data_IF_227581733002
#
_entry.id   IF_227581733002
#
_cell.length_a   1.000
_cell.length_b   1.000
_cell.length_c   1.000
_cell.angle_alpha   90.00
_cell.angle_beta   90.00
_cell.angle_gamma   90.00
#
_symmetry.space_group_name_H-M   'P 1'
#
loop_
_entity.id
_entity.type
_entity.pdbx_description
1 polymer ?
#
# COMPACT_ATOMS: atom_id res chain seq x y z
N UNK A 1 12.51 -7.39 -12.11
CA UNK A 1 13.81 -8.17 -11.68
C UNK A 1 15.32 -7.99 -11.92
N UNK A 2 16.36 -7.82 -11.08
CA UNK A 2 17.99 -7.67 -11.35
C UNK A 2 17.61 -9.96 -11.84
N UNK A 3 19.44 -9.42 -11.48
CA UNK A 3 19.77 -10.90 -11.14
C UNK A 3 20.69 -10.99 -10.02
N UNK A 4 21.04 -12.11 -9.06
CA UNK A 4 21.80 -12.30 -8.39
C UNK A 4 22.99 -13.53 -7.95
N UNK A 5 24.00 -13.44 -7.64
CA UNK A 5 24.46 -14.98 -7.15
C UNK A 5 24.75 -14.82 -6.05
N UNK A 6 23.85 -15.60 -5.22
CA UNK A 6 23.37 -15.67 -3.55
C UNK A 6 24.65 -16.88 -3.08
N UNK A 7 25.15 -16.17 -1.83
CA UNK A 7 26.34 -17.34 -1.31
C UNK A 7 25.79 -17.04 0.26
N UNK A 8 26.20 -18.20 1.24
CA UNK A 8 25.99 -18.13 2.71
C UNK A 8 26.84 -16.72 3.26
N UNK A 9 26.72 -15.75 3.72
CA UNK A 9 27.65 -15.07 4.36
C UNK A 9 27.52 -13.63 3.07
N UNK A 10 27.05 -13.84 2.47
CA UNK A 10 26.72 -12.65 1.54
C UNK A 10 26.27 -12.89 -0.17
N UNK A 11 26.98 -12.65 -1.23
CA UNK A 11 26.67 -13.29 -2.66
C UNK A 11 26.93 -11.59 -3.94
N UNK A 12 26.53 -11.19 -4.66
CA UNK A 12 26.91 -10.50 -5.53
C UNK A 12 25.65 -10.08 -6.84
N UNK A 13 25.62 -8.62 -6.61
CA UNK A 13 24.62 -8.64 -7.84
C UNK A 13 25.20 -8.97 -9.51
N UNK A 14 24.67 -9.50 -10.17
CA UNK A 14 24.92 -10.06 -11.32
C UNK A 14 24.44 -9.03 -12.39
N UNK A 15 22.99 -8.83 -12.01
CA UNK A 15 21.88 -7.63 -13.13
C UNK A 15 21.36 -6.70 -11.98
N UNK A 16 21.76 -5.62 -11.99
CA UNK A 16 20.39 -4.54 -11.25
C UNK A 16 19.45 -4.64 -11.81
N UNK A 17 18.63 -3.90 -10.72
CA UNK A 17 17.09 -4.14 -10.93
C UNK A 17 16.32 -2.89 -11.79
N UNK A 18 15.40 -2.92 -12.85
CA UNK A 18 14.87 -1.76 -13.76
C UNK A 18 13.68 -1.61 -13.09
N UNK A 19 13.75 -0.03 -12.70
CA UNK A 19 12.53 0.64 -12.77
C UNK A 19 12.45 1.32 -13.90
N UNK A 20 11.04 1.51 -14.02
CA UNK A 20 10.37 2.45 -15.28
C UNK A 20 9.05 3.15 -15.15
N UNK A 21 9.35 4.36 -15.31
CA UNK A 21 8.19 5.69 -14.96
C UNK A 21 7.78 5.52 -15.95
N UNK A 22 6.43 5.22 -16.44
CA UNK A 22 5.73 5.79 -17.25
C UNK A 22 4.40 6.76 -17.25
N UNK A 23 3.83 6.86 -17.92
CA UNK A 23 2.49 8.00 -17.74
C UNK A 23 2.67 8.83 -18.28
N UNK A 24 2.09 10.60 -17.48
CA UNK A 24 1.73 11.85 -18.00
C UNK A 24 2.68 12.51 -17.24
N UNK A 25 3.17 13.33 -17.36
CA UNK A 25 3.75 15.09 -16.84
C UNK A 25 4.03 16.08 -17.57
N UNK A 26 4.00 17.39 -17.18
CA UNK A 26 3.69 18.66 -17.18
C UNK A 26 5.32 18.65 -17.57
N UNK A 27 6.04 19.12 -18.41
CA UNK A 27 7.80 19.67 -19.00
C UNK A 27 7.54 20.80 -18.83
N UNK A 28 6.71 21.65 -19.31
CA UNK A 28 7.04 23.36 -19.27
C UNK A 28 6.08 23.72 -18.50
N UNK A 29 6.26 24.79 -17.67
CA UNK A 29 5.50 26.03 -17.21
C UNK A 29 5.69 27.20 -17.02
N UNK A 30 4.34 28.42 -17.81
CA UNK A 30 5.30 29.34 -18.02
C UNK A 30 6.68 29.84 -18.71
N UNK A 31 7.35 29.14 -19.59
CA UNK A 31 8.17 29.30 -20.81
C UNK A 31 9.87 28.38 -19.64
N UNK A 32 9.60 28.09 -18.59
CA UNK A 32 9.78 27.22 -17.61
C UNK A 32 10.38 25.58 -17.92
N UNK A 33 11.40 25.45 -17.97
CA UNK A 33 11.59 23.80 -18.34
C UNK A 33 11.62 23.27 -16.76
N UNK A 34 10.56 22.24 -16.78
CA UNK A 34 10.57 21.12 -15.19
C UNK A 34 11.23 19.87 -15.65
N UNK A 35 12.34 19.53 -15.37
CA UNK A 35 13.16 18.71 -15.23
C UNK A 35 12.53 17.26 -14.38
N UNK A 36 11.43 17.06 -15.28
CA UNK A 36 10.62 15.98 -14.48
C UNK A 36 11.39 14.49 -14.30
N UNK A 37 12.21 14.15 -15.34
CA UNK A 37 13.06 12.80 -15.00
C UNK A 37 14.49 13.18 -13.78
N UNK A 38 14.85 13.75 -13.69
CA UNK A 38 15.85 14.03 -12.30
C UNK A 38 14.77 14.03 -11.11
N UNK A 39 13.55 14.71 -11.13
CA UNK A 39 12.70 14.84 -9.95
C UNK A 39 12.14 13.34 -9.77
N UNK A 40 11.65 12.79 -10.67
CA UNK A 40 11.24 11.12 -10.72
C UNK A 40 12.34 10.24 -10.24
N UNK A 41 13.60 10.34 -10.75
CA UNK A 41 15.19 9.38 -10.81
C UNK A 41 15.51 9.85 -9.21
N UNK A 42 15.65 11.08 -9.08
CA UNK A 42 16.08 11.73 -7.11
C UNK A 42 15.07 11.08 -6.54
N UNK A 43 13.84 11.16 -6.57
CA UNK A 43 12.49 10.61 -5.56
C UNK A 43 12.79 9.41 -5.64
N UNK A 44 12.93 8.28 -6.15
CA UNK A 44 12.97 7.01 -6.38
C UNK A 44 13.95 6.52 -5.42
N UNK A 45 15.46 7.44 -6.02
CA UNK A 45 16.31 7.10 -5.08
C UNK A 45 16.52 7.27 -3.64
N UNK A 46 15.43 8.45 -3.44
CA UNK A 46 15.82 9.20 -1.97
C UNK A 46 14.61 7.83 -1.13
N UNK A 47 13.45 7.42 -1.65
CA UNK A 47 12.85 6.01 -1.26
C UNK A 47 13.27 4.94 -1.09
N UNK A 48 14.41 4.71 -2.06
CA UNK A 48 14.76 2.94 -1.82
C UNK A 48 15.83 3.63 -0.37
N UNK A 49 16.35 4.38 -0.78
CA UNK A 49 17.63 4.75 0.55
C UNK A 49 16.50 4.82 2.20
N UNK A 50 15.54 5.10 2.14
CA UNK A 50 14.92 5.35 3.23
C UNK A 50 14.18 4.33 3.41
N UNK A 51 13.89 3.58 2.63
CA UNK A 51 12.88 1.89 3.41
C UNK A 51 13.39 0.68 2.69
N UNK A 52 14.62 0.92 2.08
CA UNK A 52 15.26 -0.84 1.95
C UNK A 52 16.69 -0.61 2.26
N UNK A 53 17.09 -1.38 3.28
CA UNK A 53 18.76 -0.92 4.17
C UNK A 53 19.45 -1.70 3.42
N UNK A 54 19.48 -2.30 2.66
CA UNK A 54 20.31 -2.98 1.58
C UNK A 54 20.21 -3.05 0.01
N UNK A 55 19.26 -2.42 -0.77
CA UNK A 55 19.40 -1.62 -1.61
C UNK A 55 20.22 -0.44 -2.34
N UNK A 56 21.38 0.16 -2.84
CA UNK A 56 22.02 0.79 -3.03
C UNK A 56 21.22 1.02 -4.49
N UNK A 57 20.25 2.47 -4.46
CA UNK A 57 19.71 3.08 -5.35
C UNK A 57 21.09 3.74 -6.44
N UNK A 58 21.96 3.52 -6.38
CA UNK A 58 22.94 4.15 -7.75
C UNK A 58 23.81 3.14 -7.79
N UNK A 59 23.68 1.80 -7.60
CA UNK A 59 24.33 0.51 -8.29
C UNK A 59 23.61 -0.30 -8.67
N UNK A 60 22.50 -0.66 -7.53
CA UNK A 60 21.81 -1.85 -7.81
C UNK A 60 20.57 -1.76 -8.69
N UNK A 61 20.59 -0.81 -9.14
CA UNK A 61 19.13 0.41 -9.51
C UNK A 61 19.40 0.91 -10.94
N UNK A 62 18.46 0.65 -11.79
CA UNK A 62 18.58 1.06 -13.15
C UNK A 62 17.31 1.99 -13.17
N UNK A 63 17.20 3.37 -13.87
CA UNK A 63 16.07 4.02 -13.99
C UNK A 63 15.97 4.29 -15.30
N UNK A 64 14.66 4.52 -16.25
CA UNK A 64 13.85 4.53 -17.80
C UNK A 64 13.31 5.34 -17.16
N UNK A 65 13.08 6.61 -17.66
CA UNK A 65 12.07 7.29 -17.77
C UNK A 65 11.12 7.43 -19.20
N UNK A 66 10.03 7.13 -19.25
CA UNK A 66 8.80 7.00 -20.29
C UNK A 66 7.68 7.98 -20.10
N UNK A 67 8.24 9.34 -19.19
CA UNK A 67 6.98 10.01 -19.06
C UNK A 67 6.54 10.89 -20.51
N UNK A 68 5.52 11.00 -20.64
CA UNK A 68 5.13 11.90 -22.19
C UNK A 68 4.38 13.32 -21.50
N UNK A 69 4.07 14.27 -22.44
CA UNK A 69 3.36 15.18 -21.79
C UNK A 69 1.64 14.89 -21.83
N UNK A 70 0.90 15.65 -21.24
CA UNK A 70 -0.83 15.12 -20.87
C UNK A 70 -1.28 15.80 -22.24
N UNK A 71 -2.68 15.10 -22.57
CA UNK A 71 -3.46 15.29 -23.36
C UNK A 71 -3.51 17.01 -23.17
N UNK A 72 -3.90 17.48 -24.15
CA UNK A 72 -4.51 19.37 -24.67
C UNK A 72 -5.48 19.13 -23.20
N UNK A 73 -6.63 18.48 -23.62
CA UNK A 73 -8.02 18.74 -23.08
C UNK A 73 -7.94 17.93 -21.43
N UNK A 74 -7.05 17.25 -21.31
CA UNK A 74 -6.93 16.99 -19.54
C UNK A 74 -5.97 18.16 -18.77
N UNK A 75 -4.92 18.63 -19.83
CA UNK A 75 -4.19 19.75 -19.03
C UNK A 75 -5.11 21.04 -19.09
N UNK A 76 -6.30 21.17 -19.68
CA UNK A 76 -6.88 22.40 -19.63
C UNK A 76 -8.03 22.30 -18.13
N UNK A 77 -8.18 21.37 -18.01
CA UNK A 77 -9.11 21.12 -16.61
C UNK A 77 -7.39 21.91 -15.46
N UNK A 78 -6.16 21.83 -15.76
CA UNK A 78 -5.97 22.50 -14.64
C UNK A 78 -5.47 24.19 -15.05
N UNK A 79 -5.64 24.33 -16.50
CA UNK A 79 -5.61 26.12 -17.03
C UNK A 79 -6.78 26.52 -16.33
N UNK A 80 -8.31 26.42 -16.27
CA UNK A 80 -9.08 26.45 -15.64
C UNK A 80 -9.39 27.73 -14.49
N UNK A 81 -8.02 27.07 -13.65
CA UNK A 81 -8.01 28.28 -12.67
C UNK A 81 -9.11 28.28 -11.55
N UNK A 82 -9.92 27.67 -11.32
CA UNK A 82 -11.08 27.16 -10.59
C UNK A 82 -10.77 26.95 -9.47
N UNK A 83 -11.30 27.14 -8.25
CA UNK A 83 -10.40 26.75 -6.56
C UNK A 83 -10.77 25.09 -6.09
N UNK A 84 -11.49 24.47 -6.91
CA UNK A 84 -11.95 23.17 -7.09
C UNK A 84 -12.20 22.99 -8.45
N UNK A 85 -10.83 21.77 -8.84
CA UNK A 85 -10.92 21.41 -10.11
C UNK A 85 -11.79 20.19 -10.47
N UNK A 86 -12.07 20.23 -11.80
CA UNK A 86 -13.37 18.64 -12.49
C UNK A 86 -12.35 17.55 -12.24
N UNK A 87 -13.28 16.85 -12.17
CA UNK A 87 -12.96 14.85 -12.01
C UNK A 87 -12.19 15.12 -13.49
N UNK A 88 -10.73 14.53 -13.20
CA UNK A 88 -10.10 13.87 -14.70
C UNK A 88 -10.92 12.83 -15.58
N UNK A 89 -11.85 12.10 -14.66
CA UNK A 89 -12.04 10.58 -15.13
C UNK A 89 -13.33 10.63 -14.59
N UNK A 90 -14.32 9.44 -15.11
CA UNK A 90 -15.86 9.24 -14.53
C UNK A 90 -15.31 7.45 -13.70
N UNK A 91 -14.91 7.18 -12.38
CA UNK A 91 -14.30 6.40 -11.81
C UNK A 91 -15.26 6.64 -10.25
N UNK A 92 -15.63 5.30 -10.24
CA UNK A 92 -16.36 4.58 -8.67
C UNK A 92 -15.22 4.27 -7.47
N UNK A 93 -15.34 4.71 -6.70
CA UNK A 93 -14.78 4.45 -5.52
C UNK A 93 -15.54 3.85 -4.34
N UNK A 94 -14.90 2.86 -3.72
CA UNK A 94 -15.51 2.87 -1.97
C UNK A 94 -14.54 1.97 -1.20
N UNK A 95 -14.79 2.84 0.29
CA UNK A 95 -14.07 2.46 1.25
C UNK A 95 -14.93 2.33 2.50
N UNK A 96 -14.80 1.71 3.70
CA UNK A 96 -15.36 0.63 4.31
C UNK A 96 -14.72 0.91 5.86
N UNK A 97 -15.36 0.95 6.73
CA UNK A 97 -15.08 1.17 8.28
C UNK A 97 -15.73 -0.04 9.25
N UNK A 98 -15.65 -0.75 10.03
CA UNK A 98 -13.91 -0.65 10.61
C UNK A 98 -12.98 -1.82 9.82
N UNK A 99 -11.45 -1.89 9.36
CA UNK A 99 -10.83 -3.31 9.21
C UNK A 99 -11.82 -4.85 10.22
N UNK A 100 -11.85 -5.57 9.32
CA UNK A 100 -12.18 -6.91 10.26
C UNK A 100 -10.66 -7.30 11.04
N UNK A 101 -11.28 -8.05 11.88
CA UNK A 101 -10.51 -8.92 13.22
C UNK A 101 -9.24 -9.35 12.33
N UNK A 102 -9.47 -9.84 10.82
CA UNK A 102 -8.15 -10.51 10.58
C UNK A 102 -7.68 -9.59 8.89
N UNK A 103 -8.53 -8.40 8.88
CA UNK A 103 -7.62 -7.12 7.85
C UNK A 103 -6.80 -6.75 8.80
N UNK A 104 -7.20 -6.53 10.26
CA UNK A 104 -6.26 -5.57 11.06
C UNK A 104 -4.96 -6.37 11.40
N UNK A 105 -5.39 -7.71 12.07
CA UNK A 105 -3.57 -8.22 12.39
C UNK A 105 -2.92 -8.68 11.41
N UNK A 106 -3.65 -9.20 10.24
CA UNK A 106 -2.97 -9.46 9.00
C UNK A 106 -1.58 -7.98 8.26
N UNK A 107 -2.41 -6.59 8.46
CA UNK A 107 -1.59 -5.45 8.43
C UNK A 107 -0.87 -5.39 9.71
N UNK A 108 -1.31 -5.26 10.41
CA UNK A 108 -0.37 -4.97 12.14
C UNK A 108 0.84 -6.26 12.45
N UNK A 109 1.13 -7.33 11.72
CA UNK A 109 1.68 -8.24 12.04
C UNK A 109 3.26 -7.29 10.57
N UNK A 110 2.74 -7.28 9.34
CA UNK A 110 3.02 -6.64 7.83
C UNK A 110 4.29 -5.73 8.89
N UNK A 111 3.50 -4.57 9.51
CA UNK A 111 3.86 -3.60 10.09
C UNK A 111 4.96 -4.18 11.29
N UNK A 112 4.29 -4.86 12.19
CA UNK A 112 5.25 -5.15 13.10
C UNK A 112 6.98 -5.76 12.69
N UNK A 113 6.78 -6.42 11.80
CA UNK A 113 8.13 -6.85 11.03
C UNK A 113 8.54 -6.30 10.05
N UNK A 114 8.24 -5.39 9.60
CA UNK A 114 9.08 -3.95 9.03
C UNK A 114 9.35 -2.84 9.88
N UNK A 115 8.61 -2.78 11.36
CA UNK A 115 8.92 -1.69 12.07
C UNK A 115 10.71 -1.40 12.63
N UNK A 116 10.87 -0.17 12.51
CA UNK A 116 12.37 0.24 13.15
C UNK A 116 12.91 -0.42 14.20
N UNK A 117 12.06 -0.86 15.26
CA UNK A 117 12.69 -1.71 16.18
C UNK A 117 12.61 -3.12 16.25
N UNK A 118 11.78 -3.67 15.46
CA UNK A 118 11.60 -5.22 14.58
C UNK A 118 13.11 -5.18 13.93
N UNK A 119 13.17 -4.49 12.94
CA UNK A 119 14.83 -4.62 12.04
C UNK A 119 15.92 -4.61 12.82
N UNK A 120 15.90 -4.00 14.02
CA UNK A 120 17.63 -3.73 14.67
C UNK A 120 17.39 -5.05 15.46
N UNK A 121 16.49 -5.37 16.33
CA UNK A 121 16.37 -7.01 16.99
C UNK A 121 16.87 -8.02 15.95
N UNK A 122 16.41 -8.20 14.83
CA UNK A 122 16.16 -9.05 13.98
C UNK A 122 16.83 -8.28 12.34
N UNK A 123 18.14 -8.12 12.37
CA UNK A 123 18.29 -7.44 10.93
C UNK A 123 18.79 -8.12 10.23
N UNK A 124 18.74 -9.27 10.39
CA UNK A 124 18.41 -10.69 8.95
C UNK A 124 17.09 -10.85 8.27
N UNK A 125 15.88 -10.21 8.96
CA UNK A 125 14.39 -9.95 8.21
C UNK A 125 14.49 -9.29 7.25
N UNK A 126 14.46 -9.50 6.21
CA UNK A 126 14.11 -8.58 5.36
C UNK A 126 12.88 -7.59 5.09
N UNK A 127 12.97 -6.61 4.13
CA UNK A 127 12.20 -5.58 3.65
C UNK A 127 10.33 -6.37 3.08
N UNK A 128 10.75 -7.45 1.85
CA UNK A 128 9.95 -7.58 1.14
C UNK A 128 8.91 -9.13 2.25
N UNK A 129 7.78 -8.69 2.89
CA UNK A 129 6.71 -9.66 3.55
C UNK A 129 5.78 -9.57 3.41
N UNK A 130 5.31 -10.82 2.79
CA UNK A 130 4.10 -10.96 2.26
C UNK A 130 3.32 -11.66 3.01
N UNK A 131 2.12 -11.13 3.92
CA UNK A 131 0.79 -11.63 4.79
C UNK A 131 -0.16 -12.04 4.21
N UNK A 132 -0.29 -13.36 4.54
CA UNK A 132 -1.51 -14.30 3.92
C UNK A 132 -2.54 -14.41 5.56
N UNK A 133 -3.71 -13.84 5.61
CA UNK A 133 -4.86 -14.15 6.61
C UNK A 133 -6.36 -15.57 5.82
N UNK A 134 -5.97 -16.72 5.59
CA UNK A 134 -7.08 -17.26 5.61
C UNK A 134 -7.88 -17.49 7.22
N UNK A 135 -9.01 -17.04 7.40
CA UNK A 135 -10.16 -17.25 8.50
C UNK A 135 -11.14 -17.80 8.31
N UNK A 136 -11.22 -19.41 8.88
CA UNK A 136 -12.28 -20.12 8.64
C UNK A 136 -13.20 -19.46 10.05
N UNK A 137 -14.45 -18.99 10.52
CA UNK A 137 -15.09 -19.53 11.68
C UNK A 137 -14.05 -18.30 12.60
N UNK A 138 -13.63 -19.27 13.64
CA UNK A 138 -12.85 -18.75 14.79
C UNK A 138 -11.19 -19.33 14.81
N UNK A 139 -10.79 -19.90 13.53
CA UNK A 139 -9.23 -20.29 12.93
C UNK A 139 -8.80 -19.82 12.17
N UNK A 140 -7.76 -19.04 12.63
CA UNK A 140 -6.91 -18.01 11.55
C UNK A 140 -5.79 -18.87 10.83
N UNK A 141 -5.16 -18.99 10.29
CA UNK A 141 -3.91 -19.56 9.19
C UNK A 141 -3.43 -18.57 8.70
N UNK A 142 -2.54 -18.03 9.32
CA UNK A 142 -1.18 -16.58 8.68
C UNK A 142 0.04 -17.82 7.66
N UNK A 143 -0.06 -17.37 6.64
CA UNK A 143 1.52 -17.57 5.89
C UNK A 143 1.76 -16.45 5.61
N UNK A 144 2.94 -16.35 5.96
CA UNK A 144 3.85 -15.26 5.77
C UNK A 144 5.36 -15.80 5.32
N UNK A 145 5.86 -14.97 3.84
CA UNK A 145 6.86 -14.95 3.06
C UNK A 145 7.59 -13.99 3.54
N UNK A 146 8.98 -14.05 4.23
CA UNK A 146 9.99 -13.40 4.54
C UNK A 146 11.13 -13.68 4.01
N UNK A 147 12.09 -12.92 3.51
CA UNK A 147 13.04 -13.52 3.10
C UNK A 147 14.20 -12.91 4.02
N UNK A 148 15.49 -14.21 4.07
CA UNK A 148 16.32 -13.68 5.41
C UNK A 148 17.44 -12.97 4.38
N UNK A 149 18.56 -11.90 4.92
CA UNK A 149 19.20 -11.36 3.72
C UNK A 149 20.61 -12.30 4.19
N UNK A 150 21.74 -12.47 3.40
CA UNK A 150 22.22 -13.78 3.00
C UNK A 150 23.67 -12.86 3.69
N UNK A 151 23.96 -12.00 4.12
CA UNK A 151 25.37 -11.11 5.10
C UNK A 151 25.11 -11.72 5.98
N UNK A 152 24.00 -11.98 6.89
CA UNK A 152 23.54 -12.34 8.34
C UNK A 152 23.82 -13.97 8.07
N UNK A 153 23.70 -14.86 7.31
CA UNK A 153 23.24 -16.43 7.27
C UNK A 153 24.61 -16.90 6.73
N UNK A 154 25.46 -17.92 7.75
CA UNK A 154 26.72 -18.30 7.09
C UNK A 154 26.45 -19.57 6.93
N UNK A 155 24.97 -20.24 6.95
CA UNK A 155 24.88 -21.49 6.92
C UNK A 155 23.55 -22.42 6.62
N UNK A 156 22.77 -23.03 5.91
CA UNK A 156 21.74 -23.96 6.10
C UNK A 156 20.63 -23.49 7.70
N UNK A 157 21.84 -24.43 8.09
CA UNK A 157 21.21 -24.89 9.50
C UNK A 157 21.04 -23.15 10.55
N UNK A 158 21.73 -22.47 9.91
CA UNK A 158 21.67 -20.79 10.80
C UNK A 158 20.36 -19.95 10.15
N UNK A 159 20.00 -20.57 8.73
CA UNK A 159 18.98 -20.18 8.45
C UNK A 159 17.58 -20.82 8.88
N UNK A 160 17.53 -22.04 9.20
CA UNK A 160 16.42 -22.56 10.03
C UNK A 160 16.23 -22.33 11.18
N UNK A 161 17.52 -22.42 11.73
CA UNK A 161 17.51 -21.10 13.22
C UNK A 161 16.30 -19.76 13.58
N UNK A 162 17.20 -18.69 12.62
CA UNK A 162 16.69 -17.99 12.75
C UNK A 162 15.48 -17.73 12.18
N UNK A 163 14.89 -18.47 10.85
CA UNK A 163 13.26 -18.69 10.99
C UNK A 163 12.56 -18.78 11.96
N UNK A 164 13.25 -20.08 12.79
CA UNK A 164 12.34 -20.19 13.84
C UNK A 164 12.57 -19.23 15.55
N UNK A 165 13.63 -18.89 15.01
CA UNK A 165 13.37 -17.54 16.27
C UNK A 165 12.64 -16.31 15.35
N UNK A 166 12.39 -15.94 14.25
CA UNK A 166 11.20 -15.33 13.94
C UNK A 166 10.12 -15.49 14.00
N UNK A 167 9.82 -16.95 13.84
CA UNK A 167 8.52 -17.58 14.04
C UNK A 167 7.74 -17.64 15.39
N UNK A 168 9.46 -17.30 16.17
CA UNK A 168 8.00 -17.42 17.71
C UNK A 168 8.03 -16.25 17.82
N UNK A 169 8.73 -15.01 17.35
CA UNK A 169 8.72 -13.95 17.94
C UNK A 169 6.99 -13.35 17.23
N UNK A 170 7.06 -13.61 15.90
CA UNK A 170 5.35 -13.89 15.33
C UNK A 170 4.41 -14.33 16.36
N UNK A 171 4.67 -15.30 16.64
CA UNK A 171 3.75 -16.09 17.33
C UNK A 171 3.57 -15.08 18.81
N UNK A 172 4.32 -14.79 19.38
CA UNK A 172 3.96 -13.98 20.45
C UNK A 172 3.44 -12.95 20.24
N UNK A 173 4.01 -11.88 19.04
CA UNK A 173 2.84 -10.47 18.89
C UNK A 173 1.77 -11.02 18.44
N UNK A 174 1.47 -12.46 17.80
CA UNK A 174 0.28 -12.89 17.52
C UNK A 174 -0.68 -12.96 18.65
N UNK A 175 -0.23 -13.76 19.43
CA UNK A 175 -0.72 -13.89 21.07
C UNK A 175 -1.68 -13.22 22.07
N UNK A 176 -0.60 -11.81 21.59
CA UNK A 176 -0.87 -11.07 22.15
C UNK A 176 -2.03 -10.23 21.57
N UNK A 177 -1.87 -9.85 20.50
CA UNK A 177 -3.01 -9.00 19.41
C UNK A 177 -4.07 -9.65 18.69
N UNK A 178 -4.36 -11.24 19.15
CA UNK A 178 -5.20 -11.51 17.97
C UNK A 178 -6.07 -12.75 19.00
N UNK A 179 -7.39 -12.79 18.81
CA UNK A 179 -8.24 -13.54 19.54
C UNK A 179 -8.55 -14.59 19.06
N UNK A 180 -7.90 -15.05 17.66
CA UNK A 180 -8.42 -16.39 17.03
C UNK A 180 -7.61 -17.55 17.59
N UNK A 181 -8.54 -18.33 17.24
CA UNK A 181 -7.21 -19.80 17.39
C UNK A 181 -6.30 -19.58 15.94
N UNK A 182 -4.80 -19.36 16.37
CA UNK A 182 -3.67 -19.10 14.98
C UNK A 182 -3.28 -20.53 14.79
N UNK A 183 -2.78 -20.91 13.45
CA UNK A 183 -1.82 -21.23 12.77
C UNK A 183 -1.28 -20.35 11.88
N UNK A 184 0.21 -20.37 12.52
CA UNK A 184 1.31 -19.20 11.95
C UNK A 184 2.51 -20.33 11.37
N UNK A 185 2.77 -19.66 10.16
CA UNK A 185 3.19 -20.55 9.21
C UNK A 185 4.33 -19.12 8.63
N UNK A 186 5.88 -19.87 8.46
CA UNK A 186 6.90 -19.04 7.63
C UNK A 186 7.86 -19.44 6.48
N UNK A 187 7.65 -19.22 5.36
CA UNK A 187 8.49 -19.52 4.00
C UNK A 187 8.27 -21.07 3.64
N UNK A 188 6.59 -20.95 3.37
CA UNK A 188 6.12 -22.39 3.73
C UNK A 188 6.71 -23.57 2.16
N UNK A 189 7.25 -22.81 1.47
CA UNK A 189 8.46 -23.29 0.63
C UNK A 189 9.88 -23.92 0.55
N UNK A 190 10.42 -23.60 2.14
CA UNK A 190 11.18 -24.01 2.22
C UNK A 190 11.48 -25.66 2.61
N UNK A 191 12.47 -26.02 2.29
CA UNK A 191 12.71 -27.72 2.75
C UNK A 191 14.24 -27.73 2.95
N UNK A 192 14.37 -28.32 3.99
CA UNK A 192 15.97 -28.10 4.71
C UNK A 192 16.67 -29.31 3.63
N UNK A 193 17.73 -29.60 3.49
CA UNK A 193 18.84 -30.05 3.16
C UNK A 193 18.86 -30.10 1.41
N UNK A 194 18.85 -29.29 1.03
CA UNK A 194 18.49 -28.44 -0.84
C UNK A 194 19.43 -27.38 -0.34
N UNK A 195 19.88 -26.85 0.87
CA UNK A 195 21.03 -26.09 0.73
C UNK A 195 19.85 -24.80 0.22
N UNK A 196 20.88 -23.54 -1.03
CA UNK A 196 20.61 -22.15 -1.52
C UNK A 196 19.21 -22.69 -2.05
N UNK A 197 18.56 -23.51 -3.02
CA UNK A 197 17.71 -23.61 -3.92
C UNK A 197 16.06 -24.48 -3.00
N UNK A 198 16.54 -24.33 -1.45
CA UNK A 198 15.52 -25.09 -0.69
C UNK A 198 15.45 -23.78 0.49
N UNK A 199 15.59 -22.43 0.20
CA UNK A 199 15.78 -20.99 1.46
C UNK A 199 15.08 -20.21 1.17
N UNK A 200 14.44 -19.57 1.51
CA UNK A 200 14.29 -18.16 0.45
C UNK A 200 15.36 -17.07 1.68
N UNK A 201 16.25 -16.87 0.98
CA UNK A 201 17.36 -16.26 0.74
C UNK A 201 18.05 -14.95 0.14
N UNK A 202 17.89 -13.59 0.56
CA UNK A 202 18.36 -12.76 -0.48
C UNK A 202 19.51 -12.02 -0.19
N UNK A 203 19.87 -11.08 -1.15
CA UNK A 203 21.38 -10.31 -0.95
C UNK A 203 20.84 -8.79 -0.51
N UNK A 204 19.61 -8.47 -0.90
CA UNK A 204 19.28 -6.67 -0.57
C UNK A 204 17.76 -7.09 0.29
N UNK A 205 17.55 -7.78 0.86
CA UNK A 205 16.25 -8.49 1.67
C UNK A 205 14.77 -8.11 0.37
N UNK A 206 14.73 -7.93 -0.68
CA UNK A 206 13.69 -8.30 -1.61
C UNK A 206 14.03 -9.10 -2.84
N UNK A 207 12.80 -9.98 -3.32
CA UNK A 207 12.23 -10.56 -4.21
C UNK A 207 13.02 -10.16 -5.65
N UNK A 208 12.60 -9.00 -5.87
CA UNK A 208 12.70 -8.20 -6.96
C UNK A 208 14.02 -8.19 -7.52
N UNK A 209 15.49 -8.56 -6.41
CA UNK A 209 17.00 -9.46 -7.03
C UNK A 209 16.94 -9.90 -8.22
N UNK A 210 16.01 -10.77 -8.27
CA UNK A 210 16.08 -12.55 -8.70
C UNK A 210 15.39 -12.71 -9.13
N UNK A 211 14.00 -12.34 -8.57
CA UNK A 211 13.02 -13.56 -8.71
C UNK A 211 11.59 -12.17 -9.55
N UNK A 212 11.07 -11.45 -8.87
CA UNK A 212 9.80 -11.44 -8.95
C UNK A 212 9.65 -9.94 -9.94
N UNK A 213 8.65 -9.35 -10.20
CA UNK A 213 7.87 -7.87 -11.13
C UNK A 213 6.94 -7.32 -10.06
N UNK A 214 7.64 -5.87 -9.90
CA UNK A 214 5.94 -5.24 -9.59
C UNK A 214 5.79 -4.60 -10.77
N UNK A 215 4.39 -3.83 -10.38
CA UNK A 215 3.62 -2.98 -10.88
C UNK A 215 2.44 -2.05 -10.16
N UNK A 216 2.37 -0.86 -10.75
CA UNK A 216 1.68 0.12 -9.77
C UNK A 216 0.02 -0.42 -9.57
N UNK A 217 -0.64 -0.69 -8.82
CA UNK A 217 -1.72 -0.67 -8.76
C UNK A 217 -1.81 -2.63 -8.41
N UNK A 218 -0.89 -3.16 -8.40
CA UNK A 218 -1.14 -4.77 -8.39
C UNK A 218 -1.04 -5.43 -6.72
N UNK A 219 -0.88 -4.69 -5.76
CA UNK A 219 -0.30 -4.92 -4.59
C UNK A 219 -1.93 -4.17 -3.64
N UNK A 220 -1.98 -3.98 -2.06
CA UNK A 220 -2.44 -3.17 -1.21
C UNK A 220 -3.30 -1.85 -1.93
N UNK A 221 -5.29 -1.97 -1.46
CA UNK A 221 -5.47 -0.83 -1.41
C UNK A 221 -4.85 0.32 -0.18
N UNK A 222 -5.78 1.61 -0.84
CA UNK A 222 -5.62 2.46 0.03
C UNK A 222 -5.33 2.88 1.59
N UNK A 223 -6.37 1.46 1.89
CA UNK A 223 -6.54 1.38 3.84
C UNK A 223 -5.23 0.18 4.15
N UNK A 224 -3.98 -0.25 3.33
CA UNK A 224 -2.71 -1.04 3.12
C UNK A 224 -3.52 -2.76 3.33
N UNK A 225 -4.47 -3.14 2.62
CA UNK A 225 -4.76 -4.34 2.93
C UNK A 225 -5.59 -5.12 1.15
N UNK A 226 -5.33 -6.11 1.03
CA UNK A 226 -6.05 -7.05 -0.46
C UNK A 226 -7.19 -7.97 0.22
N UNK A 227 -8.66 -6.81 0.08
CA UNK A 227 -9.65 -7.86 1.21
C UNK A 227 -10.56 -8.55 0.26
N UNK A 228 -10.50 -9.83 -0.09
CA UNK A 228 -11.18 -10.66 -0.91
C UNK A 228 -13.01 -10.79 -0.64
N UNK A 229 -12.89 -10.64 0.52
CA UNK A 229 -14.52 -10.41 1.19
C UNK A 229 -15.05 -9.19 1.20
N UNK A 230 -14.50 -7.71 0.83
CA UNK A 230 -14.63 -6.61 0.99
C UNK A 230 -15.19 -5.77 -0.51
N UNK A 231 -15.88 -5.15 -1.06
CA UNK A 231 -15.53 -4.48 -2.06
C UNK A 231 -14.52 -3.56 -2.31
N UNK A 232 -14.02 -3.57 -3.48
CA UNK A 232 -12.74 -2.45 -3.51
C UNK A 232 -12.93 -1.98 -5.23
N UNK A 233 -12.24 -0.51 -4.76
CA UNK A 233 -11.86 0.02 -6.12
C UNK A 233 -10.74 -0.49 -6.78
N UNK A 234 -10.98 -0.89 -8.65
CA UNK A 234 -9.52 -1.22 -8.95
C UNK A 234 -8.88 0.08 -9.54
N UNK A 235 -9.06 1.18 -9.26
CA UNK A 235 -8.19 2.15 -9.53
C UNK A 235 -6.78 2.03 -8.62
N UNK A 236 -5.66 1.84 -9.17
CA UNK A 236 -4.56 2.61 -8.46
C UNK A 236 -4.38 4.20 -7.48
N UNK A 237 -3.98 4.24 -6.61
CA UNK A 237 -3.53 5.53 -5.95
C UNK A 237 -2.75 6.00 -6.25
N UNK A 238 -1.43 5.06 -5.98
CA UNK A 238 0.21 5.44 -6.30
C UNK A 238 0.00 6.05 -7.35
N UNK A 239 1.20 7.76 -7.27
CA UNK A 239 1.63 7.53 -8.77
C UNK A 239 0.32 9.07 -9.37
N UNK A 240 -0.71 8.41 -9.05
CA UNK A 240 -1.75 9.77 -9.61
C UNK A 240 -1.95 10.95 -8.38
N UNK A 241 -2.29 11.90 -9.65
CA UNK A 241 -2.10 13.28 -9.73
C UNK A 241 -3.16 13.81 -8.22
N UNK A 242 -2.68 14.27 -6.50
CA UNK A 242 -3.45 14.36 -5.86
C UNK A 242 -4.60 16.01 -5.76
N UNK A 243 -4.66 16.51 -7.10
CA UNK A 243 -5.30 17.76 -6.89
C UNK A 243 -6.73 16.93 -7.90
N UNK A 244 -6.99 16.21 -8.76
CA UNK A 244 -7.79 16.40 -9.61
C UNK A 244 -8.25 14.98 -10.15
N UNK A 245 -7.49 13.98 -10.02
CA UNK A 245 -7.62 12.66 -9.78
C UNK A 245 -8.55 11.56 -9.26
N UNK A 246 -9.58 11.57 -9.18
CA UNK A 246 -10.71 10.96 -8.53
C UNK A 246 -10.59 9.86 -8.21
N UNK A 247 -9.75 8.49 -9.19
CA UNK A 247 -9.21 7.44 -8.45
C UNK A 247 -8.45 6.99 -7.20
N UNK A 248 -7.92 8.55 -7.07
CA UNK A 248 -7.22 8.40 -6.03
C UNK A 248 -7.64 9.06 -4.79
N UNK A 249 -8.39 10.64 -4.90
CA UNK A 249 -9.24 11.29 -3.96
C UNK A 249 -10.20 10.53 -3.39
N UNK A 250 -10.91 9.99 -4.40
CA UNK A 250 -12.02 9.57 -3.57
C UNK A 250 -11.95 7.72 -3.01
N UNK A 251 -10.55 7.09 -3.34
CA UNK A 251 -10.52 6.12 -2.92
C UNK A 251 -10.02 6.33 -1.04
N UNK A 252 -8.94 7.04 -1.18
CA UNK A 252 -8.99 7.74 0.06
C UNK A 252 -10.00 8.69 1.20
N UNK A 253 -11.02 9.02 0.38
CA UNK A 253 -11.24 10.03 1.27
C UNK A 253 -13.24 8.87 1.34
N UNK A 254 -13.32 7.79 0.59
CA UNK A 254 -14.32 7.59 1.02
C UNK A 254 -13.62 6.31 2.51
N UNK A 255 -12.52 5.86 1.97
CA UNK A 255 -11.91 5.21 3.52
C UNK A 255 -12.15 6.52 4.75
N UNK A 256 -11.58 7.69 4.64
CA UNK A 256 -11.86 8.52 5.37
C UNK A 256 -13.04 8.86 6.12
N UNK A 257 -14.08 9.11 4.92
CA UNK A 257 -15.21 9.16 5.49
C UNK A 257 -15.75 8.16 6.48
N UNK A 258 -15.46 7.02 5.77
CA UNK A 258 -15.89 5.38 6.03
C UNK A 258 -15.27 5.43 8.11
N UNK A 259 -14.00 5.93 7.97
CA UNK A 259 -14.10 5.98 9.50
C UNK A 259 -14.43 7.09 10.29
N UNK A 260 -14.25 8.22 10.05
CA UNK A 260 -14.88 9.30 10.64
C UNK A 260 -16.96 9.28 10.93
N UNK A 261 -17.42 8.57 10.16
CA UNK A 261 -19.29 7.79 10.48
C UNK A 261 -18.73 7.14 11.47
N UNK A 262 -18.10 5.95 11.43
CA UNK A 262 -18.02 4.66 12.22
C UNK A 262 -17.76 5.06 14.06
N UNK A 263 -16.17 6.39 13.79
CA UNK A 263 -16.05 6.25 14.88
C UNK A 263 -16.69 8.15 15.67
N UNK A 264 -17.64 8.67 15.44
CA UNK A 264 -18.56 9.23 15.57
C UNK A 264 -19.74 9.26 15.18
N UNK A 265 -20.53 8.19 15.07
CA UNK A 265 -21.83 7.67 14.80
C UNK A 265 -22.23 6.67 15.57
N UNK A 266 -22.78 6.34 16.65
CA UNK A 266 -22.60 5.62 17.19
C UNK A 266 -24.46 3.73 16.83
N UNK A 267 -24.11 2.63 17.23
CA UNK A 267 -24.91 1.64 16.84
C UNK A 267 -24.26 0.94 15.40
N UNK A 268 -23.48 1.80 14.73
CA UNK A 268 -22.92 0.99 13.71
C UNK A 268 -21.70 -0.01 13.95
N UNK A 269 -22.18 -1.12 12.85
CA UNK A 269 -21.37 -2.48 12.60
C UNK A 269 -20.61 -2.22 11.77
N UNK A 270 -20.72 -1.91 10.39
CA UNK A 270 -19.96 -1.42 9.53
C UNK A 270 -20.67 -0.58 8.42
N UNK A 271 -19.56 0.54 7.66
CA UNK A 271 -20.08 1.48 7.28
C UNK A 271 -19.34 1.18 6.03
N UNK A 272 -19.68 1.40 4.32
CA UNK A 272 -19.23 1.17 3.44
C UNK A 272 -19.78 2.44 2.83
N UNK A 273 -18.63 3.55 2.42
CA UNK A 273 -18.96 4.82 1.44
C UNK A 273 -19.09 4.76 0.54
N UNK A 274 -19.22 4.96 -1.16
CA UNK A 274 -19.44 4.54 -2.91
C UNK A 274 -19.11 6.47 -2.78
N UNK A 275 -18.14 6.24 -3.62
CA UNK A 275 -18.01 7.71 -4.45
C UNK A 275 -18.12 7.73 -5.80
N UNK A 276 -19.13 7.95 -7.11
CA UNK A 276 -19.03 8.27 -8.18
C UNK A 276 -18.68 9.35 -8.61
N UNK A 277 -17.96 9.88 -9.67
CA UNK A 277 -17.57 10.73 -10.53
C UNK A 277 -17.98 10.70 -11.25
N UNK A 278 -18.53 11.87 -11.91
CA UNK A 278 -18.70 12.32 -13.35
C UNK A 278 -17.16 13.31 -14.27
N UNK A 279 -16.89 12.95 -15.35
CA UNK A 279 -16.01 13.35 -15.76
C UNK A 279 -15.94 15.10 -16.01
N UNK A 280 -15.41 15.82 -15.51
CA UNK A 280 -15.37 17.64 -15.53
C UNK A 280 -16.83 18.32 -14.83
N UNK A 281 -17.14 17.01 -13.80
CA UNK A 281 -17.74 18.09 -12.43
C UNK A 281 -16.89 18.48 -11.37
N UNK A 282 -16.86 19.14 -10.30
CA UNK A 282 -16.10 19.27 -9.28
C UNK A 282 -16.17 18.17 -8.51
N UNK A 283 -14.57 17.54 -7.67
CA UNK A 283 -14.67 16.87 -7.13
C UNK A 283 -15.60 16.58 -6.04
N UNK A 284 -15.86 18.28 -5.19
CA UNK A 284 -16.67 18.45 -4.08
C UNK A 284 -17.87 17.91 -4.36
N UNK A 285 -18.27 17.37 -5.63
CA UNK A 285 -19.74 17.36 -6.10
C UNK A 285 -19.89 15.85 -7.13
N UNK A 286 -19.32 15.04 -6.06
CA UNK A 286 -19.77 13.46 -6.83
C UNK A 286 -20.92 13.41 -7.42
N UNK A 287 -21.24 12.12 -8.68
CA UNK A 287 -22.58 12.53 -9.10
C UNK A 287 -23.50 11.34 -8.12
N UNK A 288 -22.98 11.03 -7.72
CA UNK A 288 -23.18 9.76 -6.61
C UNK A 288 -22.84 9.56 -5.14
N UNK A 289 -23.40 9.77 -4.64
CA UNK A 289 -22.97 9.44 -2.76
C UNK A 289 -23.25 8.31 -2.04
N UNK A 290 -23.37 7.36 -1.68
CA UNK A 290 -24.26 6.26 -1.15
C UNK A 290 -23.26 6.19 -0.06
N UNK A 291 -24.26 5.95 1.10
CA UNK A 291 -23.74 5.12 2.59
C UNK A 291 -24.56 3.66 2.65
N UNK A 292 -23.91 2.52 2.99
CA UNK A 292 -24.27 0.88 3.41
C UNK A 292 -24.06 0.96 4.58
N UNK A 293 -24.97 1.16 5.57
CA UNK A 293 -24.68 0.94 6.94
C UNK A 293 -25.15 -0.56 7.24
N UNK A 294 -24.25 -1.61 7.92
CA UNK A 294 -24.66 -2.13 8.75
C UNK A 294 -24.98 -2.15 10.57
N UNK A 295 -26.08 -2.13 10.97
CA UNK A 295 -26.44 -1.83 12.54
C UNK A 295 -26.09 -3.09 12.74
N UNK A 296 -25.28 -2.56 14.43
CA UNK A 296 -25.75 -3.30 15.63
C UNK A 296 -26.75 -3.75 16.20
N UNK A 297 -27.63 -3.07 15.52
CA UNK A 297 -29.19 -2.59 16.40
C UNK A 297 -29.64 -1.39 15.81
N UNK A 298 -30.94 -1.03 15.98
CA UNK A 298 -32.15 -0.10 15.70
C UNK A 298 -31.95 0.15 14.14
N UNK A 299 -32.38 1.34 13.71
CA UNK A 299 -32.70 1.72 12.16
C UNK A 299 -31.58 2.58 12.03
N UNK A 300 -31.36 3.19 10.34
CA UNK A 300 -30.85 3.45 10.07
C UNK A 300 -31.16 4.74 9.65
N UNK A 301 -32.47 5.43 9.91
CA UNK A 301 -33.08 6.57 9.61
C UNK A 301 -32.59 7.49 10.59
N UNK A 302 -32.48 6.63 11.92
CA UNK A 302 -32.55 7.46 13.45
C UNK A 302 -30.55 8.10 13.18
N UNK A 303 -29.67 7.41 11.95
CA UNK A 303 -28.45 7.89 12.04
C UNK A 303 -28.15 9.15 10.70
N UNK A 304 -29.05 8.53 9.94
CA UNK A 304 -29.33 9.51 8.75
C UNK A 304 -28.79 10.44 8.24
N UNK A 305 -29.30 11.64 9.57
CA UNK A 305 -28.45 12.93 9.49
C UNK A 305 -27.26 13.07 9.66
N UNK A 306 -26.69 12.41 11.07
CA UNK A 306 -25.60 12.50 11.31
C UNK A 306 -24.32 12.06 10.49
N UNK A 307 -24.81 10.96 9.37
CA UNK A 307 -24.11 10.18 8.58
C UNK A 307 -23.64 11.47 7.54
N UNK A 308 -25.33 12.35 7.28
CA UNK A 308 -25.27 12.84 5.92
C UNK A 308 -24.19 14.40 5.94
N UNK A 309 -23.87 14.70 6.98
CA UNK A 309 -23.32 15.81 7.69
C UNK A 309 -22.20 15.37 8.01
N UNK A 310 -21.86 14.37 8.38
CA UNK A 310 -20.19 13.82 8.39
C UNK A 310 -20.04 13.75 6.65
N UNK A 311 -20.56 13.34 5.93
CA UNK A 311 -20.16 13.56 4.14
C UNK A 311 -20.09 14.60 3.34
N UNK A 312 -20.91 15.17 4.16
CA UNK A 312 -21.19 16.68 3.81
C UNK A 312 -19.83 17.83 3.96
N UNK A 313 -19.49 17.73 5.26
CA UNK A 313 -18.37 18.24 5.67
C UNK A 313 -16.90 17.86 5.37
N UNK A 314 -17.05 16.41 4.81
CA UNK A 314 -15.54 15.77 3.88
C UNK A 314 -16.01 16.51 2.95
N UNK A 315 -16.77 16.66 2.10
CA UNK A 315 -16.57 16.76 0.69
C UNK A 315 -16.57 18.62 1.03
N UNK A 316 -17.20 19.14 1.80
CA UNK A 316 -16.61 20.40 1.94
C UNK A 316 -15.39 20.67 2.01
N UNK A 317 -14.87 20.21 3.01
CA UNK A 317 -13.05 19.75 3.10
C UNK A 317 -12.16 19.25 1.95
N UNK A 318 -13.11 19.27 1.14
CA UNK A 318 -12.06 18.33 0.13
C UNK A 318 -10.53 19.27 -0.63
N UNK A 319 -10.84 20.61 -0.76
CA UNK A 319 -9.55 21.29 -0.67
C UNK A 319 -8.42 21.16 0.33
N UNK A 320 -8.75 21.16 1.31
CA UNK A 320 -7.65 20.61 2.13
C UNK A 320 -7.54 19.09 2.50
N UNK A 321 -8.22 18.55 1.93
CA UNK A 321 -7.92 17.09 1.78
C UNK A 321 -6.62 16.89 0.79
N UNK A 322 -7.06 17.01 -0.86
CA UNK A 322 -6.02 17.54 -1.89
C UNK A 322 -4.70 17.83 -1.33
N UNK A 323 -4.33 18.88 -0.60
CA UNK A 323 -2.95 19.71 -0.45
C UNK A 323 -2.92 18.53 0.72
N UNK A 324 -3.27 17.94 1.90
CA UNK A 324 -2.86 16.79 2.75
C UNK A 324 -2.62 15.64 1.92
N UNK A 325 -3.19 14.98 0.78
CA UNK A 325 -2.67 14.03 0.02
C UNK A 325 -1.74 14.56 -0.71
N UNK A 326 -0.93 15.66 -1.19
CA UNK A 326 -0.23 16.13 -1.91
C UNK A 326 1.40 16.38 -0.77
N UNK A 327 0.98 16.62 -0.06
CA UNK A 327 2.59 16.82 1.75
C UNK A 327 1.96 15.38 2.00
N UNK A 328 1.40 14.46 1.29
CA UNK A 328 1.95 12.84 1.77
C UNK A 328 1.30 12.17 3.32
N UNK A 329 0.41 13.09 4.07
CA UNK A 329 -0.35 12.79 4.89
C UNK A 329 -0.93 11.61 5.31
N UNK A 330 -1.52 10.93 4.00
CA UNK A 330 -2.28 9.23 3.80
C UNK A 330 -1.55 8.86 2.88
N UNK A 331 -1.37 7.34 3.72
CA UNK A 331 -0.88 6.72 3.11
C UNK A 331 -1.89 6.17 1.71
N UNK A 332 -1.13 5.64 0.32
CA UNK A 332 -1.43 5.40 -0.96
C UNK A 332 -1.55 3.56 -1.13
N UNK A 333 -1.43 2.62 0.04
CA UNK A 333 -1.16 1.48 -0.58
C UNK A 333 -0.42 1.26 0.94
#
# INVERSE_FOLDING_TARGET
AGSVKLEFGGGEILEPMLLIFGDRATRELNGEEIDVDEIAISTAKKWIRENLRFVNPDEDMKYQVELKEGSAELTDIFKRGEEILGANDTSAAVGYAPLSRTEKIVLEVEKFLNSQEFKKRFPECGEDIKVMGLRINNSLTLTIACPLVSRFITSEKEYFRKKDELLEEIKGFVSQNCEFKTDIQLNTLDVEGRGLGGIYLTLTGTSAEDADCGQVGRGNKVNGVIAFDRPSSSEAAAGKNPVSHVGKIYNILSHKIANEVYNNVSGIREVYIWLLSQIGRPINQPKIVAAQIMMNGGNVKEIEKEVEEIITKELENIRRFTRDLAMGKYPVC
#
